data_IF_064008607202
#
_entry.id   IF_064008607202
#
_cell.length_a   1.000
_cell.length_b   1.000
_cell.length_c   1.000
_cell.angle_alpha   90.00
_cell.angle_beta   90.00
_cell.angle_gamma   90.00
#
_symmetry.space_group_name_H-M   'P 1'
#
loop_
_entity.id
_entity.type
_entity.pdbx_description
1 polymer ?
#
# COMPACT_ATOMS: atom_id res chain seq x y z
N UNK A 1 -50.48 56.92 98.18
CA UNK A 1 -49.39 57.39 98.97
C UNK A 1 -50.08 58.46 98.79
N UNK A 2 -50.74 58.94 100.02
CA UNK A 2 -50.26 58.94 101.25
C UNK A 2 -50.74 59.98 102.08
N UNK A 3 -51.67 59.93 102.58
CA UNK A 3 -52.21 60.67 104.37
C UNK A 3 -51.36 61.64 104.49
N UNK A 4 -52.31 63.00 104.70
CA UNK A 4 -52.08 63.99 106.28
C UNK A 4 -53.67 64.08 106.57
N UNK A 5 -53.96 63.38 107.49
CA UNK A 5 -55.40 63.71 108.75
C UNK A 5 -54.43 64.24 109.62
N UNK A 6 -55.55 65.07 109.74
CA UNK A 6 -55.96 65.90 111.61
C UNK A 6 -55.21 66.35 112.40
N UNK A 7 -55.63 67.84 112.47
CA UNK A 7 -55.46 68.24 113.62
C UNK A 7 -56.79 68.60 114.02
N UNK A 8 -57.02 67.81 115.15
CA UNK A 8 -58.49 68.34 116.01
C UNK A 8 -58.56 69.77 116.72
N UNK A 9 -59.88 70.20 116.98
CA UNK A 9 -60.38 71.23 118.26
C UNK A 9 -59.96 72.47 118.11
N UNK A 10 -61.16 73.24 118.07
CA UNK A 10 -61.20 73.85 119.32
C UNK A 10 -62.86 74.89 119.15
N UNK A 11 -63.74 74.18 119.77
CA UNK A 11 -65.40 74.97 119.25
C UNK A 11 -65.17 76.15 120.06
N UNK A 12 -66.30 76.90 118.65
CA UNK A 12 -66.79 78.38 119.00
C UNK A 12 -67.70 78.23 120.10
N UNK A 13 -68.29 79.10 120.74
CA UNK A 13 -69.45 79.28 120.82
C UNK A 13 -70.04 79.84 122.90
N UNK A 14 -69.95 80.71 123.62
CA UNK A 14 -70.75 81.65 123.58
C UNK A 14 -71.07 81.43 125.19
N UNK A 15 -71.00 82.00 126.25
CA UNK A 15 -71.87 82.99 126.83
C UNK A 15 -73.16 82.22 127.60
N UNK A 16 -72.79 81.86 128.95
CA UNK A 16 -73.64 83.20 129.82
C UNK A 16 -73.11 82.45 131.35
N UNK A 17 -72.80 83.49 131.96
CA UNK A 17 -72.95 84.64 132.97
C UNK A 17 -73.61 84.09 133.95
N UNK A 18 -73.64 83.79 135.10
CA UNK A 18 -74.44 84.57 136.08
C UNK A 18 -74.12 84.08 137.87
N UNK A 19 -73.29 84.64 139.15
CA UNK A 19 -73.73 85.06 140.34
C UNK A 19 -73.65 83.39 141.10
N UNK A 20 -72.17 83.87 142.02
CA UNK A 20 -72.26 83.38 143.31
C UNK A 20 -72.42 84.39 144.62
N UNK A 21 -73.03 84.82 144.79
CA UNK A 21 -73.92 86.32 146.05
C UNK A 21 -73.27 85.00 147.29
N UNK A 22 -72.74 85.28 147.87
CA UNK A 22 -72.29 85.17 149.42
C UNK A 22 -73.40 85.41 150.38
N UNK A 23 -74.14 84.91 150.65
CA UNK A 23 -74.77 84.32 152.64
C UNK A 23 -74.47 85.59 152.91
N UNK A 24 -75.71 86.53 153.17
CA UNK A 24 -76.07 86.65 154.60
C UNK A 24 -77.53 85.72 155.20
N UNK A 25 -77.37 84.93 156.16
CA UNK A 25 -78.20 84.32 156.90
C UNK A 25 -79.59 85.00 157.10
N UNK A 26 -80.67 84.34 157.31
CA UNK A 26 -81.59 83.45 157.89
C UNK A 26 -82.71 82.26 157.27
N UNK A 27 -82.93 81.28 157.78
CA UNK A 27 -83.88 80.38 157.99
C UNK A 27 -83.97 79.62 156.92
N UNK A 28 -84.43 78.72 156.91
CA UNK A 28 -85.49 76.97 156.43
C UNK A 28 -84.86 75.88 156.26
N UNK A 29 -84.88 74.79 156.43
CA UNK A 29 -84.13 73.42 156.14
C UNK A 29 -85.19 73.12 154.92
N UNK A 30 -85.90 73.27 154.11
CA UNK A 30 -86.39 72.43 153.77
C UNK A 30 -86.19 72.41 151.79
N UNK A 31 -85.71 73.46 151.77
CA UNK A 31 -85.24 72.93 150.31
C UNK A 31 -83.77 71.95 149.83
N UNK A 32 -83.75 71.66 150.40
CA UNK A 32 -81.91 71.17 150.24
C UNK A 32 -82.36 69.49 149.67
N UNK A 33 -83.52 68.88 150.13
CA UNK A 33 -83.86 67.45 150.04
C UNK A 33 -84.33 67.27 148.88
N UNK A 34 -85.30 68.85 147.86
CA UNK A 34 -85.51 68.77 146.86
C UNK A 34 -84.97 68.90 145.85
N UNK A 35 -83.51 69.28 146.03
CA UNK A 35 -82.42 69.91 144.69
C UNK A 35 -81.50 68.05 144.84
N UNK A 36 -81.85 67.73 145.83
CA UNK A 36 -81.10 66.19 146.09
C UNK A 36 -81.69 65.18 144.91
N UNK A 37 -83.39 65.60 145.13
CA UNK A 37 -83.85 64.61 144.22
C UNK A 37 -84.04 64.86 142.67
N UNK A 38 -84.10 65.95 142.32
CA UNK A 38 -83.49 66.53 140.98
C UNK A 38 -82.71 66.13 140.56
N UNK A 39 -81.59 66.24 141.45
CA UNK A 39 -80.09 65.85 140.85
C UNK A 39 -79.99 64.24 140.78
N UNK A 40 -80.54 63.63 141.63
CA UNK A 40 -80.59 62.25 141.11
C UNK A 40 -81.29 61.66 139.71
N UNK A 41 -82.74 62.52 139.51
CA UNK A 41 -84.10 61.85 138.31
C UNK A 41 -82.75 62.31 137.06
N UNK A 42 -81.93 63.51 137.53
CA UNK A 42 -81.13 64.36 136.28
C UNK A 42 -79.93 63.38 135.99
N UNK A 43 -79.25 62.74 136.89
CA UNK A 43 -78.39 61.53 136.77
C UNK A 43 -78.64 60.46 136.37
N UNK A 44 -79.67 60.02 136.37
CA UNK A 44 -80.77 58.83 135.70
C UNK A 44 -80.88 59.37 134.37
N UNK A 45 -81.15 60.41 133.58
CA UNK A 45 -81.37 60.62 132.63
C UNK A 45 -79.75 61.21 131.99
N UNK A 46 -79.17 61.62 132.66
CA UNK A 46 -77.86 61.06 132.10
C UNK A 46 -77.19 59.58 131.86
N UNK A 47 -77.42 59.00 132.85
CA UNK A 47 -76.93 57.19 132.99
C UNK A 47 -78.41 57.02 131.68
N UNK A 48 -79.11 57.33 131.08
CA UNK A 48 -80.09 56.98 130.06
C UNK A 48 -79.64 57.08 128.80
N UNK A 49 -78.88 58.83 128.70
CA UNK A 49 -78.13 59.26 127.54
C UNK A 49 -77.08 58.46 127.12
N UNK A 50 -76.14 58.39 128.19
CA UNK A 50 -74.99 57.76 128.32
C UNK A 50 -75.01 56.31 127.91
N UNK A 51 -76.20 55.57 128.83
CA UNK A 51 -76.29 54.52 127.96
C UNK A 51 -77.06 53.99 126.24
N UNK A 52 -77.77 55.13 126.15
CA UNK A 52 -77.90 55.44 124.30
C UNK A 52 -76.57 55.59 123.52
N UNK A 53 -76.03 56.89 123.96
CA UNK A 53 -74.79 57.31 123.40
C UNK A 53 -73.75 56.02 123.49
N UNK A 54 -73.68 55.18 124.09
CA UNK A 54 -72.61 53.78 123.97
C UNK A 54 -73.51 52.59 123.21
N UNK A 55 -74.52 52.85 123.16
CA UNK A 55 -75.39 52.03 122.59
C UNK A 55 -75.17 52.22 121.04
N UNK A 56 -75.54 53.68 120.59
CA UNK A 56 -75.40 54.01 119.00
C UNK A 56 -73.62 54.12 119.23
N UNK A 57 -72.51 54.52 119.84
CA UNK A 57 -71.10 54.21 119.58
C UNK A 57 -71.16 52.87 119.14
N UNK A 58 -71.04 51.57 120.18
CA UNK A 58 -71.22 50.19 119.39
C UNK A 58 -71.70 50.02 118.48
N UNK A 59 -73.11 50.39 117.76
CA UNK A 59 -73.80 50.12 117.06
C UNK A 59 -72.78 50.90 115.64
N UNK A 60 -72.66 51.73 115.46
CA UNK A 60 -71.59 52.36 114.51
C UNK A 60 -70.36 52.10 114.61
N UNK A 61 -69.78 51.55 115.44
CA UNK A 61 -68.85 50.62 115.56
C UNK A 61 -68.67 49.32 114.87
N UNK A 62 -70.05 48.60 114.60
CA UNK A 62 -70.50 47.42 114.09
C UNK A 62 -70.49 47.81 112.58
N UNK A 63 -71.45 48.88 112.25
CA UNK A 63 -71.60 49.15 111.02
C UNK A 63 -69.99 50.06 110.32
N UNK A 64 -69.30 50.11 111.17
CA UNK A 64 -67.89 50.19 110.21
C UNK A 64 -67.25 49.32 110.18
N UNK A 65 -66.99 48.22 110.86
CA UNK A 65 -65.95 46.79 111.24
C UNK A 65 -66.94 46.04 110.20
N UNK A 66 -68.52 45.95 110.19
CA UNK A 66 -68.96 45.61 108.90
C UNK A 66 -68.44 45.71 107.09
N UNK A 67 -68.46 47.13 107.08
CA UNK A 67 -68.22 48.27 106.34
C UNK A 67 -66.75 47.44 105.78
N UNK A 68 -65.94 47.88 106.84
CA UNK A 68 -64.31 47.46 106.59
C UNK A 68 -64.07 46.13 105.91
N UNK A 69 -64.78 45.07 106.64
CA UNK A 69 -64.71 43.59 106.60
C UNK A 69 -65.90 43.53 104.71
N UNK A 70 -66.25 44.21 104.96
CA UNK A 70 -67.29 44.15 103.46
C UNK A 70 -66.55 44.48 102.60
N UNK A 71 -65.49 45.77 102.49
CA UNK A 71 -64.73 46.06 101.80
C UNK A 71 -63.16 45.05 101.43
N UNK A 72 -63.39 44.76 102.77
CA UNK A 72 -61.82 44.13 102.67
C UNK A 72 -62.09 42.62 101.57
N UNK A 73 -63.43 42.45 102.26
CA UNK A 73 -63.65 40.77 101.60
C UNK A 73 -63.64 41.03 100.07
N UNK A 74 -64.79 41.90 99.21
CA UNK A 74 -64.18 42.75 98.14
C UNK A 74 -63.16 42.94 97.35
N UNK A 75 -62.20 43.87 98.25
CA UNK A 75 -60.86 44.16 97.80
C UNK A 75 -60.15 42.77 97.32
N UNK A 76 -60.33 41.88 98.11
CA UNK A 76 -59.20 40.35 98.42
C UNK A 76 -60.47 39.63 96.94
N UNK A 77 -61.35 39.52 97.02
CA UNK A 77 -61.93 38.85 96.06
C UNK A 77 -61.72 39.66 94.84
N UNK A 78 -61.92 40.83 94.21
CA UNK A 78 -61.16 41.68 93.13
C UNK A 78 -59.58 41.49 92.90
N UNK A 79 -58.72 41.08 94.10
CA UNK A 79 -57.60 40.96 93.41
C UNK A 79 -57.10 39.62 93.27
N UNK A 80 -58.22 38.68 93.75
CA UNK A 80 -58.39 37.38 93.44
C UNK A 80 -58.65 36.69 91.73
N UNK A 81 -59.96 37.09 91.61
CA UNK A 81 -60.66 37.39 90.42
C UNK A 81 -59.45 37.97 89.31
N UNK A 82 -58.59 39.48 89.40
CA UNK A 82 -57.76 39.65 88.43
C UNK A 82 -56.08 39.21 88.84
N UNK A 83 -56.43 38.01 89.40
CA UNK A 83 -55.06 37.22 89.71
C UNK A 83 -55.04 36.10 88.70
N UNK A 84 -56.48 35.59 88.85
CA UNK A 84 -56.78 34.30 88.24
C UNK A 84 -57.03 34.75 86.86
N UNK A 85 -57.33 35.76 86.24
CA UNK A 85 -57.19 36.31 84.82
C UNK A 85 -56.66 36.66 84.21
N UNK A 86 -55.43 37.07 85.47
CA UNK A 86 -53.89 37.53 84.57
C UNK A 86 -52.91 35.92 84.60
N UNK A 87 -53.39 34.91 85.29
CA UNK A 87 -52.64 33.70 85.28
C UNK A 87 -53.29 33.35 84.28
N UNK A 88 -54.37 32.94 83.71
CA UNK A 88 -55.26 32.83 82.38
C UNK A 88 -54.73 33.21 81.49
N UNK A 89 -54.83 34.79 80.90
CA UNK A 89 -53.96 34.94 80.41
C UNK A 89 -52.66 35.08 80.03
N UNK A 90 -51.56 34.68 80.81
CA UNK A 90 -50.47 34.22 80.42
C UNK A 90 -50.28 32.44 80.36
N UNK A 91 -51.04 31.87 80.44
CA UNK A 91 -51.45 30.63 79.87
C UNK A 91 -52.15 30.70 78.36
N UNK A 92 -52.83 31.40 78.01
CA UNK A 92 -53.26 31.66 76.48
C UNK A 92 -51.44 32.00 76.20
N UNK A 93 -51.10 33.41 76.36
CA UNK A 93 -49.91 34.24 75.98
C UNK A 93 -49.04 32.98 75.72
N UNK A 94 -48.41 31.93 76.95
CA UNK A 94 -48.11 30.80 76.40
C UNK A 94 -47.94 29.77 75.65
N UNK A 95 -49.07 29.38 75.53
CA UNK A 95 -49.81 28.81 74.28
C UNK A 95 -49.55 29.15 72.70
N UNK A 96 -49.93 30.26 72.70
CA UNK A 96 -50.23 31.29 71.63
C UNK A 96 -48.31 31.69 70.78
N UNK A 97 -47.31 31.75 71.85
CA UNK A 97 -45.99 31.93 71.78
C UNK A 97 -45.85 30.42 71.25
N UNK A 98 -45.84 29.52 71.73
CA UNK A 98 -45.30 27.76 71.10
C UNK A 98 -46.10 27.32 70.18
N UNK A 99 -47.71 27.98 69.69
CA UNK A 99 -47.74 27.32 68.45
C UNK A 99 -47.92 28.55 67.29
N UNK A 100 -47.05 29.66 67.53
CA UNK A 100 -46.08 30.78 66.47
C UNK A 100 -44.77 30.08 66.37
N UNK A 101 -44.08 29.76 67.51
CA UNK A 101 -42.92 28.87 67.07
C UNK A 101 -42.99 27.79 66.44
N UNK A 102 -44.23 27.13 66.67
CA UNK A 102 -44.28 25.58 65.51
C UNK A 102 -44.42 26.19 64.10
N UNK A 103 -45.21 27.01 63.77
CA UNK A 103 -45.48 27.94 63.08
C UNK A 103 -44.64 28.27 61.93
N UNK A 104 -43.76 28.87 62.97
CA UNK A 104 -42.08 29.34 62.27
C UNK A 104 -41.16 28.13 61.56
N UNK A 105 -41.19 27.29 62.52
CA UNK A 105 -40.59 26.43 62.51
C UNK A 105 -40.99 25.00 60.89
N UNK A 106 -42.42 25.11 60.89
CA UNK A 106 -43.36 24.75 60.12
C UNK A 106 -42.64 25.77 58.51
N UNK A 107 -42.97 26.74 58.62
CA UNK A 107 -42.66 27.87 57.53
C UNK A 107 -41.55 27.84 56.91
N UNK A 108 -40.17 27.79 57.87
CA UNK A 108 -38.85 27.07 57.57
C UNK A 108 -38.41 25.96 56.81
N UNK A 109 -39.30 24.92 57.41
CA UNK A 109 -39.01 23.82 56.96
C UNK A 109 -39.90 23.77 55.48
N UNK A 110 -40.72 24.67 54.91
CA UNK A 110 -41.65 24.22 54.12
C UNK A 110 -40.73 25.72 52.83
N UNK A 111 -40.12 26.17 53.40
CA UNK A 111 -39.10 27.01 52.47
C UNK A 111 -37.89 26.25 52.04
N UNK A 112 -37.05 25.82 52.65
CA UNK A 112 -36.10 24.79 52.44
C UNK A 112 -36.62 23.36 51.51
N UNK A 113 -37.93 23.19 51.57
CA UNK A 113 -37.88 22.13 50.88
C UNK A 113 -38.58 22.79 49.26
N UNK A 114 -39.33 23.66 49.37
CA UNK A 114 -39.11 24.64 48.23
C UNK A 114 -37.99 25.04 47.38
N UNK A 115 -37.25 25.21 48.02
CA UNK A 115 -35.85 25.46 47.45
C UNK A 115 -35.10 24.63 47.28
N UNK A 116 -34.90 22.97 48.16
CA UNK A 116 -34.88 21.70 47.16
C UNK A 116 -35.13 21.35 46.36
N UNK A 117 -36.65 21.65 45.92
CA UNK A 117 -37.51 21.40 44.71
C UNK A 117 -37.39 22.13 43.66
N UNK A 118 -36.89 23.64 43.59
CA UNK A 118 -36.66 24.34 42.81
C UNK A 118 -34.91 24.32 42.27
N UNK A 119 -34.10 24.24 42.85
CA UNK A 119 -32.74 23.04 42.87
C UNK A 119 -33.21 21.85 41.75
N UNK A 120 -33.79 21.09 42.37
CA UNK A 120 -33.84 19.85 41.45
C UNK A 120 -34.31 20.17 40.18
N UNK A 121 -35.59 21.03 40.11
CA UNK A 121 -35.98 21.72 38.67
C UNK A 121 -34.83 22.12 37.87
N UNK A 122 -34.13 22.87 38.50
CA UNK A 122 -33.06 23.56 37.63
C UNK A 122 -32.26 22.87 36.73
N UNK A 123 -32.12 21.41 37.76
CA UNK A 123 -30.74 20.83 37.47
C UNK A 123 -31.70 20.12 36.04
N UNK A 124 -33.19 18.93 36.26
CA UNK A 124 -33.66 18.26 35.57
C UNK A 124 -33.67 18.99 34.07
N UNK A 125 -34.37 20.65 34.28
CA UNK A 125 -34.26 21.33 33.22
C UNK A 125 -33.06 21.26 32.36
N UNK A 126 -32.07 21.44 32.95
CA UNK A 126 -31.04 21.73 32.67
C UNK A 126 -30.14 20.41 32.05
N UNK A 127 -30.71 19.02 32.45
CA UNK A 127 -29.97 18.04 31.84
C UNK A 127 -30.85 17.50 30.64
N UNK A 128 -32.44 17.90 30.43
CA UNK A 128 -33.54 17.95 29.37
C UNK A 128 -33.24 18.87 28.11
N UNK A 129 -32.46 19.75 28.72
CA UNK A 129 -31.87 20.93 27.60
C UNK A 129 -30.56 20.42 26.82
N UNK A 130 -29.85 19.64 27.42
CA UNK A 130 -28.33 18.93 26.95
C UNK A 130 -28.67 17.84 26.52
N UNK A 131 -30.14 17.29 27.10
CA UNK A 131 -30.25 15.67 26.08
C UNK A 131 -30.85 16.15 24.62
N UNK A 132 -31.50 17.45 24.83
CA UNK A 132 -32.38 17.72 23.61
C UNK A 132 -31.00 18.45 22.49
N UNK A 133 -30.22 19.47 22.84
CA UNK A 133 -29.07 19.51 21.54
C UNK A 133 -28.90 18.33 21.31
N UNK A 134 -28.34 17.06 22.36
CA UNK A 134 -27.93 16.13 21.61
C UNK A 134 -28.24 15.49 20.94
N UNK A 135 -29.84 14.72 20.71
CA UNK A 135 -30.71 14.49 20.23
C UNK A 135 -30.85 15.23 18.68
N UNK A 136 -30.86 16.69 18.42
CA UNK A 136 -30.54 17.47 17.25
C UNK A 136 -29.30 17.01 16.96
N UNK A 137 -28.19 17.08 16.83
CA UNK A 137 -27.08 17.22 16.79
C UNK A 137 -27.09 15.35 15.97
N UNK A 138 -27.44 14.18 16.63
CA UNK A 138 -27.56 13.12 16.45
C UNK A 138 -28.63 12.97 14.90
N UNK A 139 -29.48 13.92 15.38
CA UNK A 139 -30.68 13.80 13.90
C UNK A 139 -29.81 14.38 12.57
N UNK A 140 -29.20 15.19 12.73
CA UNK A 140 -28.19 15.85 11.87
C UNK A 140 -27.16 15.19 11.33
N UNK A 141 -26.34 14.55 12.03
CA UNK A 141 -25.47 13.83 11.77
C UNK A 141 -25.93 12.25 11.27
N UNK A 142 -27.38 11.76 11.60
CA UNK A 142 -28.22 10.53 10.62
C UNK A 142 -28.65 11.15 9.72
N UNK A 143 -28.99 12.33 9.20
CA UNK A 143 -29.87 12.68 7.66
C UNK A 143 -28.05 13.31 6.78
N UNK A 144 -26.81 13.72 7.84
CA UNK A 144 -25.64 14.05 6.87
C UNK A 144 -25.55 12.16 6.39
N UNK A 145 -25.26 11.06 7.31
CA UNK A 145 -24.47 9.99 6.48
C UNK A 145 -25.59 9.05 5.53
N UNK A 146 -26.93 9.70 5.88
CA UNK A 146 -28.07 9.01 4.84
C UNK A 146 -27.85 9.75 3.31
N UNK A 147 -27.57 10.87 3.32
CA UNK A 147 -27.07 11.60 2.25
C UNK A 147 -26.02 11.00 1.59
N UNK A 148 -24.72 10.76 2.40
CA UNK A 148 -23.64 10.43 1.75
C UNK A 148 -23.48 8.59 1.49
N UNK A 149 -24.77 8.12 1.89
CA UNK A 149 -24.83 6.44 1.49
C UNK A 149 -25.80 6.70 0.53
N UNK A 150 -26.62 7.48 -0.19
CA UNK A 150 -27.12 8.12 -1.59
C UNK A 150 -26.61 8.30 -2.31
N UNK A 151 -25.51 9.00 -2.18
CA UNK A 151 -24.37 9.76 -3.07
C UNK A 151 -23.59 8.12 -3.50
N UNK A 152 -23.04 7.14 -2.70
CA UNK A 152 -21.95 6.07 -2.27
C UNK A 152 -23.05 5.24 -3.13
N UNK A 153 -24.64 4.96 -3.11
CA UNK A 153 -25.38 4.39 -4.14
C UNK A 153 -25.49 4.92 -5.53
N UNK A 154 -25.28 5.92 -5.89
CA UNK A 154 -25.48 6.65 -7.03
C UNK A 154 -24.28 6.46 -7.57
N UNK A 155 -23.21 6.20 -7.02
CA UNK A 155 -21.90 6.18 -7.68
C UNK A 155 -21.62 4.87 -7.64
N UNK A 156 -22.14 3.50 -7.17
CA UNK A 156 -21.84 2.36 -7.24
C UNK A 156 -23.00 2.13 -8.72
N UNK A 157 -23.92 2.38 -8.84
CA UNK A 157 -24.95 2.32 -10.00
C UNK A 157 -24.36 2.77 -11.00
N UNK A 158 -23.62 3.85 -11.38
CA UNK A 158 -23.13 4.35 -12.42
C UNK A 158 -21.86 3.12 -12.94
N UNK A 159 -21.07 2.80 -11.67
CA UNK A 159 -20.11 1.61 -12.15
C UNK A 159 -20.79 0.71 -12.33
N UNK A 160 -21.59 0.01 -12.15
CA UNK A 160 -22.84 -0.90 -12.92
C UNK A 160 -22.97 -0.65 -13.99
N UNK A 161 -23.32 0.13 -14.70
CA UNK A 161 -23.99 0.15 -15.80
C UNK A 161 -22.23 0.52 -16.04
N UNK A 162 -21.28 0.72 -15.99
CA UNK A 162 -19.93 1.07 -16.66
C UNK A 162 -19.21 -0.35 -16.83
N UNK A 163 -19.37 -0.90 -15.94
CA UNK A 163 -19.39 -2.51 -16.39
C UNK A 163 -20.14 -3.43 -17.60
N UNK A 164 -21.04 -2.97 -17.07
CA UNK A 164 -22.11 -3.76 -18.28
C UNK A 164 -21.80 -2.98 -19.86
N UNK A 165 -21.43 -2.11 -19.78
CA UNK A 165 -20.93 -1.39 -21.15
C UNK A 165 -19.65 -2.39 -22.10
N UNK A 166 -18.55 -2.41 -20.68
CA UNK A 166 -17.21 -3.41 -20.97
C UNK A 166 -17.86 -4.41 -20.96
N UNK A 167 -18.65 -5.42 -20.68
CA UNK A 167 -18.90 -6.60 -20.73
C UNK A 167 -19.51 -6.92 -22.19
N UNK A 168 -20.24 -5.79 -22.63
CA UNK A 168 -20.94 -5.72 -24.04
C UNK A 168 -19.60 -5.58 -24.91
N UNK A 169 -18.85 -4.65 -24.73
CA UNK A 169 -17.95 -4.89 -25.33
C UNK A 169 -16.63 -5.54 -25.67
N UNK A 170 -16.16 -6.26 -24.08
CA UNK A 170 -15.33 -7.59 -24.28
C UNK A 170 -16.68 -8.66 -25.38
N UNK A 171 -18.07 -8.92 -25.01
CA UNK A 171 -18.42 -9.84 -25.92
C UNK A 171 -18.55 -9.53 -27.41
N UNK A 172 -18.74 -8.27 -28.16
CA UNK A 172 -18.28 -7.98 -29.42
C UNK A 172 -16.37 -8.22 -29.70
N UNK A 173 -15.41 -8.28 -29.01
CA UNK A 173 -14.27 -8.45 -29.13
C UNK A 173 -14.15 -9.90 -29.43
N UNK A 174 -14.56 -10.70 -29.05
CA UNK A 174 -14.49 -12.30 -28.71
C UNK A 174 -15.00 -12.68 -29.86
N UNK A 175 -16.19 -11.92 -30.54
CA UNK A 175 -16.82 -12.32 -31.70
C UNK A 175 -16.23 -12.19 -32.84
N UNK A 176 -15.15 -10.44 -33.02
CA UNK A 176 -14.33 -9.95 -34.16
C UNK A 176 -12.94 -11.06 -33.67
N UNK A 177 -12.82 -11.73 -32.32
CA UNK A 177 -11.51 -12.93 -32.42
C UNK A 177 -11.58 -14.06 -33.22
N UNK A 178 -12.46 -14.58 -33.20
CA UNK A 178 -13.62 -15.74 -33.82
C UNK A 178 -13.53 -15.55 -35.12
N UNK A 179 -13.71 -14.16 -36.22
CA UNK A 179 -13.78 -13.62 -37.32
C UNK A 179 -12.51 -13.77 -37.76
N UNK A 180 -11.60 -12.94 -37.02
CA UNK A 180 -9.96 -13.03 -37.56
C UNK A 180 -9.20 -14.37 -37.35
N UNK A 181 -9.67 -15.62 -36.16
CA UNK A 181 -9.52 -16.45 -36.15
C UNK A 181 -9.87 -17.51 -37.74
N UNK A 182 -11.00 -17.45 -37.73
CA UNK A 182 -11.69 -17.88 -38.94
C UNK A 182 -10.71 -17.54 -40.47
N UNK A 183 -10.90 -16.76 -40.50
CA UNK A 183 -10.01 -15.75 -41.42
C UNK A 183 -8.41 -16.18 -41.62
N UNK A 184 -7.75 -16.52 -40.42
CA UNK A 184 -6.43 -16.54 -40.67
C UNK A 184 -6.55 -18.70 -41.28
N UNK A 185 -7.25 -19.17 -40.50
CA UNK A 185 -7.13 -20.49 -40.64
C UNK A 185 -7.40 -20.57 -42.00
N UNK A 186 -8.66 -19.92 -42.97
CA UNK A 186 -8.82 -19.78 -44.14
C UNK A 186 -7.36 -19.42 -45.00
N UNK A 187 -6.98 -18.40 -44.83
CA UNK A 187 -5.83 -17.96 -45.40
C UNK A 187 -4.59 -18.78 -45.42
N UNK A 188 -4.56 -19.53 -44.21
CA UNK A 188 -3.39 -20.53 -44.24
C UNK A 188 -3.71 -21.80 -44.87
N UNK A 189 -5.37 -22.42 -44.80
CA UNK A 189 -6.07 -23.66 -45.58
C UNK A 189 -5.00 -23.41 -47.17
N UNK A 190 -5.22 -21.61 -47.67
CA UNK A 190 -5.02 -21.76 -49.05
C UNK A 190 -3.48 -21.24 -48.81
N UNK A 191 -2.80 -21.42 -48.41
CA UNK A 191 -1.64 -21.16 -48.69
C UNK A 191 -0.67 -22.65 -48.38
N UNK A 192 -0.94 -23.50 -47.74
CA UNK A 192 -0.75 -24.89 -47.87
C UNK A 192 -0.41 -25.21 -48.76
N UNK A 193 -0.93 -25.29 -50.41
CA UNK A 193 -1.37 -25.61 -51.21
C UNK A 193 0.14 -25.40 -52.79
N UNK A 194 -0.06 -24.11 -52.03
CA UNK A 194 1.00 -23.14 -52.69
C UNK A 194 2.36 -22.94 -52.01
N UNK A 195 2.77 -23.26 -50.72
CA UNK A 195 3.67 -23.71 -50.48
C UNK A 195 4.18 -25.39 -50.34
N UNK A 196 3.35 -26.27 -50.85
CA UNK A 196 3.56 -27.68 -50.98
C UNK A 196 3.87 -27.60 -52.66
N UNK A 197 3.77 -26.86 -53.16
CA UNK A 197 3.54 -26.53 -54.86
C UNK A 197 5.13 -25.98 -55.20
N UNK A 198 5.43 -24.82 -54.37
CA UNK A 198 6.86 -24.29 -54.30
C UNK A 198 7.71 -25.64 -54.01
N UNK A 199 7.75 -26.29 -52.95
CA UNK A 199 8.77 -27.19 -52.18
C UNK A 199 8.63 -28.12 -53.59
N UNK A 200 7.56 -28.62 -54.12
CA UNK A 200 7.53 -29.84 -55.14
C UNK A 200 8.88 -29.12 -56.17
N UNK A 201 8.44 -27.84 -56.42
CA UNK A 201 8.88 -26.57 -58.19
C UNK A 201 10.74 -26.66 -57.98
N UNK A 202 11.21 -26.51 -56.18
CA UNK A 202 12.49 -26.71 -55.92
C UNK A 202 13.22 -27.94 -55.68
N UNK A 203 12.03 -28.84 -55.42
CA UNK A 203 12.65 -30.19 -55.69
C UNK A 203 13.03 -30.84 -57.43
N UNK A 204 12.26 -30.39 -58.08
CA UNK A 204 12.75 -31.00 -59.36
C UNK A 204 13.48 -29.62 -60.16
N UNK A 205 13.97 -28.46 -59.48
CA UNK A 205 14.80 -27.42 -59.94
C UNK A 205 16.09 -28.39 -59.43
N UNK A 206 16.32 -28.77 -58.35
CA UNK A 206 17.59 -29.29 -57.60
C UNK A 206 17.90 -30.29 -58.29
N UNK A 207 16.66 -31.82 -58.80
CA UNK A 207 16.95 -32.44 -59.47
C UNK A 207 17.34 -32.47 -61.07
N UNK A 208 16.80 -31.22 -61.50
CA UNK A 208 17.58 -30.96 -62.53
C UNK A 208 18.39 -29.86 -62.92
N UNK A 209 19.16 -29.60 -61.63
CA UNK A 209 20.40 -28.94 -61.07
C UNK A 209 21.17 -30.34 -61.29
N UNK A 210 21.03 -31.62 -60.63
CA UNK A 210 21.95 -32.44 -60.58
C UNK A 210 21.82 -33.02 -61.92
N UNK A 211 20.89 -33.08 -62.58
CA UNK A 211 21.02 -34.00 -63.66
C UNK A 211 22.00 -33.15 -64.93
N UNK A 212 22.00 -31.52 -64.94
CA UNK A 212 22.60 -31.09 -65.65
C UNK A 212 23.85 -31.15 -65.15
N UNK A 213 24.67 -31.03 -63.70
CA UNK A 213 26.05 -31.33 -63.64
C UNK A 213 26.60 -32.92 -64.03
N UNK A 214 25.69 -33.93 -64.29
CA UNK A 214 26.11 -35.33 -64.57
C UNK A 214 26.17 -35.08 -65.73
N UNK A 215 25.44 -34.65 -66.64
CA UNK A 215 25.22 -34.17 -67.94
C UNK A 215 26.76 -33.05 -68.61
N UNK A 216 27.14 -32.42 -67.63
CA UNK A 216 28.17 -31.46 -68.02
C UNK A 216 29.79 -32.74 -67.82
N UNK A 217 29.58 -33.10 -66.83
CA UNK A 217 30.74 -34.44 -66.49
C UNK A 217 30.95 -35.46 -67.51
N UNK A 218 29.74 -35.71 -68.22
CA UNK A 218 29.59 -36.79 -69.34
C UNK A 218 29.84 -36.15 -69.99
N UNK A 219 29.94 -34.68 -70.77
CA UNK A 219 30.06 -34.32 -71.72
C UNK A 219 31.91 -34.04 -71.96
N UNK A 220 32.35 -33.45 -70.70
CA UNK A 220 33.85 -33.02 -70.49
C UNK A 220 34.57 -34.69 -70.86
N UNK A 221 33.92 -35.60 -69.90
CA UNK A 221 34.80 -36.95 -70.34
C UNK A 221 34.46 -37.54 -72.03
N UNK A 222 33.69 -37.44 -72.27
CA UNK A 222 33.56 -37.30 -73.92
C UNK A 222 34.43 -36.51 -74.59
N UNK A 223 34.19 -35.36 -74.35
CA UNK A 223 35.32 -34.53 -75.04
C UNK A 223 36.92 -35.06 -74.92
N UNK A 224 37.17 -35.46 -73.70
CA UNK A 224 38.63 -35.74 -73.44
C UNK A 224 38.82 -36.75 -74.17
N UNK A 225 37.91 -37.85 -74.84
CA UNK A 225 37.71 -39.07 -75.04
C UNK A 225 38.23 -38.53 -76.56
N UNK A 226 37.53 -37.63 -77.16
CA UNK A 226 37.67 -36.99 -78.38
C UNK A 226 38.94 -36.57 -79.03
N UNK A 227 39.53 -35.81 -78.13
CA UNK A 227 41.00 -35.59 -77.78
C UNK A 227 42.08 -35.96 -78.05
N UNK A 228 41.43 -37.59 -77.06
CA UNK A 228 42.52 -38.10 -76.76
C UNK A 228 42.75 -38.96 -78.67
N UNK A 229 41.50 -39.75 -78.96
CA UNK A 229 41.29 -40.13 -80.63
C UNK A 229 42.05 -38.84 -81.31
N UNK A 230 41.46 -37.69 -81.40
CA UNK A 230 42.34 -37.25 -82.63
C UNK A 230 44.17 -37.19 -82.32
N UNK A 231 44.34 -36.74 -81.02
CA UNK A 231 45.78 -37.19 -80.44
C UNK A 231 46.36 -38.58 -81.33
N UNK A 232 45.86 -39.70 -81.19
CA UNK A 232 46.13 -41.11 -81.86
C UNK A 232 46.12 -40.67 -83.00
N UNK A 233 44.69 -40.26 -83.89
CA UNK A 233 44.92 -40.65 -85.50
C UNK A 233 45.88 -39.43 -86.34
N UNK A 234 46.28 -38.12 -85.53
CA UNK A 234 47.53 -37.64 -85.41
C UNK A 234 48.72 -38.20 -85.33
N UNK A 235 49.14 -39.08 -84.61
CA UNK A 235 50.40 -40.10 -84.78
C UNK A 235 50.13 -40.91 -84.95
N UNK A 236 49.60 -41.44 -86.18
CA UNK A 236 49.29 -42.38 -87.15
C UNK A 236 49.38 -41.77 -88.59
N UNK A 237 48.44 -40.82 -88.65
CA UNK A 237 48.50 -39.66 -89.72
C UNK A 237 49.89 -39.50 -90.20
N UNK A 238 50.68 -38.99 -89.24
CA UNK A 238 52.49 -38.79 -88.77
C UNK A 238 53.28 -40.10 -89.72
N UNK A 239 53.38 -41.10 -88.56
CA UNK A 239 53.73 -42.71 -89.14
C UNK A 239 53.93 -43.06 -90.40
N UNK A 240 52.07 -42.91 -91.08
CA UNK A 240 51.77 -42.99 -92.41
C UNK A 240 52.87 -42.47 -93.70
N UNK A 241 52.97 -40.81 -93.33
CA UNK A 241 53.31 -40.16 -94.02
C UNK A 241 54.99 -40.36 -94.00
N UNK A 242 55.39 -41.25 -92.86
CA UNK A 242 56.80 -41.41 -92.73
C UNK A 242 57.19 -42.45 -93.73
N UNK A 243 56.28 -43.33 -93.13
CA UNK A 243 56.29 -44.79 -93.77
C UNK A 243 56.09 -44.60 -95.70
N UNK A 244 55.64 -43.52 -96.37
CA UNK A 244 55.14 -43.34 -97.47
C UNK A 244 56.26 -42.40 -97.78
N UNK A 245 56.95 -42.15 -96.65
CA UNK A 245 58.29 -40.97 -97.37
C UNK A 245 59.22 -42.44 -97.23
N UNK A 246 59.61 -42.96 -96.49
CA UNK A 246 60.89 -44.24 -96.78
C UNK A 246 60.27 -44.82 -97.81
N UNK A 247 59.20 -44.81 -98.29
CA UNK A 247 58.90 -46.22 -99.31
C UNK A 247 59.41 -45.53 -100.94
N UNK A 248 58.62 -44.21 -100.57
CA UNK A 248 59.71 -43.12 -101.58
C UNK A 248 60.82 -43.53 -101.95
N UNK A 249 61.70 -43.15 -101.08
CA UNK A 249 62.87 -43.25 -100.75
C UNK A 249 63.63 -44.38 -101.17
N UNK A 250 62.95 -45.25 -100.92
CA UNK A 250 63.51 -46.74 -101.09
C UNK A 250 63.21 -47.19 -102.47
N UNK A 251 62.05 -46.94 -103.01
CA UNK A 251 61.76 -46.45 -104.26
C UNK A 251 62.47 -45.99 -105.64
N UNK A 252 63.00 -44.61 -105.14
CA UNK A 252 63.93 -44.06 -105.55
C UNK A 252 65.49 -44.80 -105.39
N UNK A 253 66.19 -45.65 -104.80
CA UNK A 253 67.13 -45.94 -104.21
C UNK A 253 67.28 -47.52 -105.55
N UNK A 254 66.17 -47.84 -105.53
CA UNK A 254 66.05 -48.98 -106.45
C UNK A 254 65.56 -48.48 -107.84
N UNK A 255 65.57 -47.17 -108.08
CA UNK A 255 65.11 -46.88 -109.39
C UNK A 255 66.68 -46.30 -109.89
N UNK A 256 67.60 -45.51 -109.50
CA UNK A 256 68.97 -45.55 -109.09
C UNK A 256 69.80 -46.37 -109.46
N UNK A 257 69.72 -47.55 -108.30
CA UNK A 257 70.16 -48.32 -108.59
C UNK A 257 69.84 -49.42 -110.06
N UNK A 258 68.59 -49.70 -110.32
CA UNK A 258 68.10 -50.03 -112.06
C UNK A 258 68.39 -49.26 -113.10
N UNK A 259 68.78 -48.41 -112.88
CA UNK A 259 69.06 -46.86 -114.10
C UNK A 259 70.86 -47.38 -113.93
N UNK A 260 71.64 -47.72 -112.84
CA UNK A 260 73.35 -47.20 -113.05
C UNK A 260 73.22 -48.78 -113.64
N UNK A 261 72.64 -49.99 -113.18
CA UNK A 261 72.98 -51.28 -114.26
C UNK A 261 72.56 -51.24 -115.48
N UNK A 262 71.27 -50.36 -115.77
CA UNK A 262 70.54 -50.60 -117.60
C UNK A 262 72.10 -49.66 -117.83
N UNK A 263 72.68 -48.54 -117.32
CA UNK A 263 73.70 -48.09 -118.07
C UNK A 263 75.19 -48.61 -118.37
N UNK A 264 75.17 -49.55 -116.76
CA UNK A 264 76.54 -51.06 -117.09
C UNK A 264 76.21 -51.60 -118.46
N UNK A 265 74.64 -52.29 -118.46
CA UNK A 265 74.61 -52.71 -119.82
C UNK A 265 74.49 -52.35 -120.77
N UNK A 266 74.21 -50.96 -121.03
CA UNK A 266 73.89 -50.74 -122.44
C UNK A 266 75.06 -50.11 -122.98
N UNK A 267 75.83 -49.13 -121.75
CA UNK A 267 76.93 -48.27 -122.38
C UNK A 267 78.24 -48.82 -122.63
N UNK A 268 78.30 -50.20 -121.77
CA UNK A 268 79.78 -50.57 -122.16
C UNK A 268 79.83 -51.87 -122.78
N UNK A 269 80.47 -52.07 -123.53
CA UNK A 269 80.75 -53.36 -123.95
C UNK A 269 81.52 -54.65 -124.24
N UNK A 270 82.21 -53.90 -123.64
CA UNK A 270 83.36 -54.77 -122.60
C UNK A 270 83.44 -55.77 -121.66
N UNK A 271 83.52 -56.72 -121.81
CA UNK A 271 83.19 -57.58 -120.48
C UNK A 271 83.93 -57.58 -119.41
N UNK A 272 85.60 -57.43 -119.44
CA UNK A 272 86.84 -57.53 -118.76
C UNK A 272 86.44 -55.85 -117.68
N UNK A 273 85.61 -55.47 -117.78
CA UNK A 273 85.53 -54.17 -116.61
C UNK A 273 84.32 -54.41 -115.96
N UNK A 274 83.49 -55.35 -115.97
CA UNK A 274 82.05 -55.46 -115.20
C UNK A 274 82.87 -56.23 -113.53
N UNK A 275 83.69 -56.55 -113.51
CA UNK A 275 84.22 -57.01 -112.16
C UNK A 275 84.47 -55.96 -110.86
N UNK A 276 85.31 -54.77 -111.91
CA UNK A 276 85.04 -53.43 -111.14
C UNK A 276 84.04 -52.81 -110.37
N UNK A 277 83.14 -52.21 -111.80
CA UNK A 277 82.21 -51.38 -111.34
C UNK A 277 81.19 -52.08 -110.84
N UNK A 278 81.16 -53.16 -110.70
CA UNK A 278 79.74 -54.14 -109.88
C UNK A 278 80.27 -53.88 -108.43
N UNK A 279 81.94 -53.78 -107.76
CA UNK A 279 82.35 -53.15 -106.91
C UNK A 279 82.35 -52.00 -106.63
N UNK A 280 82.26 -50.98 -107.60
CA UNK A 280 81.89 -49.47 -107.08
C UNK A 280 80.46 -49.64 -106.71
N UNK A 281 79.43 -50.35 -107.29
CA UNK A 281 78.16 -50.18 -107.55
C UNK A 281 77.91 -50.66 -105.87
N UNK A 282 78.45 -51.83 -105.33
CA UNK A 282 78.03 -52.18 -104.11
C UNK A 282 77.97 -51.12 -103.27
N UNK A 283 79.84 -50.47 -102.84
CA UNK A 283 80.44 -49.68 -102.18
C UNK A 283 79.11 -48.61 -101.95
N UNK A 284 78.60 -47.69 -103.44
CA UNK A 284 78.17 -46.49 -103.09
C UNK A 284 76.62 -46.79 -102.81
N UNK A 285 76.28 -47.94 -103.08
CA UNK A 285 74.61 -48.82 -102.36
C UNK A 285 74.26 -49.01 -101.24
N UNK A 286 75.31 -50.26 -100.54
CA UNK A 286 75.26 -50.89 -99.49
C UNK A 286 75.83 -50.26 -97.96
N UNK A 287 76.65 -49.94 -98.39
CA UNK A 287 77.73 -49.47 -97.08
C UNK A 287 77.12 -48.29 -96.51
N UNK A 288 76.53 -47.21 -96.92
CA UNK A 288 75.95 -46.02 -96.29
C UNK A 288 74.67 -45.91 -95.71
N UNK A 289 74.93 -46.25 -93.96
CA UNK A 289 73.67 -46.42 -93.10
C UNK A 289 73.59 -45.19 -91.53
N UNK A 290 73.21 -44.32 -91.59
CA UNK A 290 73.94 -43.01 -90.40
C UNK A 290 72.84 -42.74 -89.20
N UNK A 291 72.47 -44.31 -88.98
CA UNK A 291 71.35 -44.36 -87.49
C UNK A 291 72.32 -44.48 -86.04
N UNK A 292 73.45 -43.66 -85.53
CA UNK A 292 73.62 -43.15 -84.39
C UNK A 292 73.63 -41.74 -83.81
N UNK A 293 72.68 -41.29 -83.48
CA UNK A 293 72.48 -39.88 -82.50
C UNK A 293 70.98 -40.19 -81.69
N UNK A 294 71.79 -40.35 -80.51
CA UNK A 294 70.36 -39.89 -79.59
C UNK A 294 70.98 -38.59 -79.06
N UNK A 295 70.06 -38.05 -78.34
CA UNK A 295 69.34 -36.82 -78.00
C UNK A 295 69.84 -37.26 -76.27
N UNK A 296 70.35 -35.90 -75.98
CA UNK A 296 71.08 -35.84 -74.61
C UNK A 296 69.99 -35.32 -73.40
N UNK A 297 70.30 -35.77 -71.95
CA UNK A 297 69.59 -35.88 -70.89
C UNK A 297 69.40 -34.72 -69.89
N UNK A 298 70.00 -33.53 -70.26
CA UNK A 298 69.90 -32.35 -69.75
C UNK A 298 68.72 -31.45 -70.03
N UNK A 299 68.18 -31.10 -71.35
CA UNK A 299 66.86 -30.87 -71.13
C UNK A 299 65.65 -31.00 -70.62
N UNK A 300 65.29 -32.68 -70.32
CA UNK A 300 64.47 -33.13 -70.00
C UNK A 300 64.31 -32.69 -68.75
N UNK A 301 66.04 -32.78 -67.71
CA UNK A 301 65.77 -31.56 -65.71
C UNK A 301 65.45 -30.68 -65.73
N UNK A 302 65.75 -30.07 -66.72
CA UNK A 302 65.21 -28.71 -66.73
C UNK A 302 63.93 -28.21 -67.05
N UNK A 303 63.24 -29.23 -67.58
CA UNK A 303 61.69 -28.86 -67.53
C UNK A 303 61.09 -29.33 -66.55
N UNK A 304 61.75 -30.37 -65.45
CA UNK A 304 60.97 -31.16 -64.58
C UNK A 304 61.00 -29.84 -63.23
N UNK A 305 62.10 -29.19 -62.77
CA UNK A 305 62.35 -28.55 -62.10
C UNK A 305 61.31 -27.07 -62.03
N UNK A 306 60.87 -26.77 -63.29
CA UNK A 306 60.10 -25.70 -63.62
C UNK A 306 58.66 -26.13 -63.04
N UNK A 307 58.29 -27.26 -63.12
CA UNK A 307 56.75 -27.84 -62.86
C UNK A 307 56.68 -27.89 -61.16
N UNK A 308 57.58 -28.44 -60.52
CA UNK A 308 57.93 -28.18 -59.29
C UNK A 308 57.89 -26.66 -58.70
N UNK A 309 58.30 -26.10 -59.27
CA UNK A 309 58.66 -24.39 -59.00
C UNK A 309 57.11 -23.62 -58.85
N UNK A 310 56.27 -24.15 -59.93
CA UNK A 310 54.76 -23.63 -60.10
C UNK A 310 54.40 -24.43 -59.17
N UNK A 311 54.10 -25.36 -58.90
CA UNK A 311 53.47 -26.27 -58.12
C UNK A 311 53.72 -25.79 -56.80
N UNK A 312 55.01 -25.35 -56.00
CA UNK A 312 55.39 -24.75 -54.81
C UNK A 312 54.81 -23.40 -54.80
N UNK A 313 54.73 -22.54 -55.34
CA UNK A 313 54.13 -21.14 -55.60
C UNK A 313 52.78 -21.19 -55.73
N UNK A 314 52.46 -22.49 -56.27
CA UNK A 314 50.43 -22.31 -56.12
C UNK A 314 50.31 -23.00 -54.65
N UNK A 315 50.76 -23.63 -54.19
CA UNK A 315 50.47 -24.36 -52.74
C UNK A 315 50.92 -23.12 -51.70
N UNK A 316 51.81 -22.35 -52.16
CA UNK A 316 52.25 -21.02 -51.13
C UNK A 316 51.15 -19.95 -51.02
N UNK A 317 50.73 -19.11 -52.21
CA UNK A 317 49.22 -18.90 -52.79
C UNK A 317 47.73 -19.33 -51.64
N UNK A 318 47.56 -20.58 -52.18
CA UNK A 318 46.30 -21.45 -51.57
C UNK A 318 46.72 -21.59 -49.63
N UNK A 319 47.87 -21.30 -49.20
CA UNK A 319 48.66 -21.67 -47.94
C UNK A 319 48.23 -19.89 -47.10
N UNK A 320 48.56 -19.03 -47.96
CA UNK A 320 48.32 -17.62 -47.79
C UNK A 320 46.86 -17.28 -47.51
N UNK A 321 45.97 -17.96 -48.38
CA UNK A 321 44.16 -17.21 -48.59
C UNK A 321 44.10 -18.38 -47.36
N UNK A 322 44.08 -19.55 -47.10
CA UNK A 322 43.10 -20.30 -45.61
C UNK A 322 43.96 -19.72 -44.53
N UNK A 323 44.94 -18.90 -45.15
CA UNK A 323 45.23 -18.07 -43.19
C UNK A 323 44.69 -17.14 -43.12
N UNK A 324 44.51 -16.55 -44.35
CA UNK A 324 43.76 -15.01 -44.19
C UNK A 324 42.25 -15.24 -43.83
N UNK A 325 41.97 -16.41 -44.86
CA UNK A 325 40.10 -16.84 -44.49
C UNK A 325 40.15 -17.12 -43.01
N UNK A 326 41.03 -17.72 -42.32
CA UNK A 326 40.89 -18.16 -40.68
C UNK A 326 41.22 -16.95 -39.71
N UNK A 327 41.97 -16.18 -40.29
CA UNK A 327 42.06 -14.33 -39.56
C UNK A 327 40.91 -13.86 -39.63
N UNK A 328 39.91 -13.85 -40.40
CA UNK A 328 38.63 -13.25 -40.51
C UNK A 328 37.93 -14.18 -39.87
N UNK A 329 37.49 -15.83 -40.16
CA UNK A 329 36.50 -16.08 -39.17
C UNK A 329 36.58 -15.57 -37.91
N UNK A 330 37.86 -15.85 -37.12
CA UNK A 330 38.70 -15.74 -35.71
C UNK A 330 37.98 -14.73 -35.93
N UNK A 331 38.15 -13.38 -36.41
CA UNK A 331 37.62 -11.57 -35.86
C UNK A 331 36.41 -11.77 -35.71
N UNK A 332 35.24 -12.70 -36.58
CA UNK A 332 34.52 -12.35 -36.75
C UNK A 332 33.87 -13.16 -35.24
N UNK A 333 34.00 -14.43 -35.29
CA UNK A 333 33.73 -14.93 -34.05
C UNK A 333 34.17 -14.23 -32.78
N UNK A 334 34.93 -13.60 -32.52
CA UNK A 334 35.70 -13.06 -31.62
C UNK A 334 34.34 -11.96 -31.06
N UNK A 335 33.95 -10.89 -32.24
CA UNK A 335 33.01 -10.02 -32.18
C UNK A 335 31.64 -10.33 -31.97
N UNK A 336 31.23 -11.94 -32.43
CA UNK A 336 29.70 -12.65 -32.07
C UNK A 336 30.17 -12.69 -30.53
N UNK A 337 31.14 -13.28 -30.02
CA UNK A 337 31.25 -13.67 -28.53
C UNK A 337 31.39 -12.31 -27.72
N UNK A 338 31.90 -11.36 -28.25
CA UNK A 338 31.85 -10.53 -27.43
C UNK A 338 30.14 -9.56 -27.51
N UNK A 339 29.30 -9.52 -28.82
CA UNK A 339 27.66 -9.28 -27.92
C UNK A 339 27.46 -9.74 -27.41
N UNK A 340 27.33 -11.68 -27.82
CA UNK A 340 26.81 -13.11 -26.97
C UNK A 340 27.20 -12.61 -25.15
N UNK A 341 28.46 -11.84 -25.28
CA UNK A 341 28.80 -11.78 -23.63
C UNK A 341 28.01 -10.70 -23.12
N UNK A 342 27.52 -9.49 -23.79
CA UNK A 342 27.12 -8.33 -23.60
C UNK A 342 25.63 -8.53 -23.68
N UNK A 343 24.90 -9.48 -24.53
CA UNK A 343 23.38 -10.10 -24.26
C UNK A 343 23.36 -10.56 -23.20
N UNK A 344 24.38 -11.59 -22.81
CA UNK A 344 23.90 -12.43 -21.87
C UNK A 344 24.16 -11.47 -20.51
N UNK A 345 25.01 -10.38 -20.36
CA UNK A 345 25.08 -9.57 -19.12
C UNK A 345 23.61 -8.19 -18.74
N UNK A 346 23.21 -7.78 -19.75
CA UNK A 346 22.31 -7.16 -20.24
C UNK A 346 20.73 -8.05 -19.29
N UNK A 347 20.83 -9.19 -19.74
CA UNK A 347 19.69 -10.65 -19.32
C UNK A 347 20.12 -10.65 -18.02
N UNK A 348 21.40 -10.78 -17.29
CA UNK A 348 21.42 -10.99 -15.85
C UNK A 348 20.66 -9.49 -15.21
N UNK A 349 21.15 -8.37 -15.79
CA UNK A 349 20.48 -7.16 -15.24
C UNK A 349 18.79 -7.40 -14.99
N UNK A 350 18.13 -7.35 -16.29
CA UNK A 350 17.14 -7.61 -16.40
C UNK A 350 16.34 -8.72 -15.29
N UNK A 351 17.09 -9.69 -14.89
CA UNK A 351 16.33 -10.63 -14.24
C UNK A 351 16.69 -10.48 -12.98
N UNK A 352 17.85 -9.58 -12.66
CA UNK A 352 18.00 -9.58 -11.23
C UNK A 352 17.33 -7.65 -10.88
N UNK A 353 16.80 -7.36 -11.84
CA UNK A 353 15.40 -6.25 -11.50
C UNK A 353 13.87 -6.83 -11.86
N UNK A 354 13.83 -7.81 -12.59
CA UNK A 354 12.42 -7.96 -12.43
C UNK A 354 12.42 -9.29 -10.70
N UNK A 355 13.44 -9.70 -10.63
CA UNK A 355 13.51 -10.05 -8.79
C UNK A 355 13.47 -9.61 -8.54
N UNK A 356 13.90 -8.40 -7.73
CA UNK A 356 13.55 -7.27 -7.15
C UNK A 356 12.43 -6.99 -7.39
N UNK A 357 11.49 -6.29 -9.16
CA UNK A 357 9.96 -6.20 -8.62
C UNK A 357 9.19 -7.07 -8.09
N UNK A 358 9.73 -8.90 -8.04
CA UNK A 358 8.91 -9.98 -7.77
C UNK A 358 8.52 -9.61 -5.87
N UNK A 359 9.76 -9.80 -5.64
CA UNK A 359 10.24 -9.48 -3.84
C UNK A 359 9.72 -8.14 -3.53
N UNK A 360 9.46 -7.15 -3.97
CA UNK A 360 8.62 -6.02 -3.59
C UNK A 360 7.23 -6.47 -3.69
N UNK A 361 6.64 -6.53 -4.95
CA UNK A 361 5.18 -7.04 -5.02
C UNK A 361 4.95 -8.27 -3.99
N UNK A 362 5.62 -8.94 -4.07
CA UNK A 362 5.34 -10.25 -2.73
C UNK A 362 5.58 -9.37 -1.69
N UNK A 363 6.53 -8.50 -0.99
CA UNK A 363 6.63 -7.91 0.47
C UNK A 363 5.05 -6.87 0.14
N UNK A 364 4.22 -6.39 -0.44
CA UNK A 364 3.20 -5.53 -0.78
C UNK A 364 2.12 -6.38 -0.70
N UNK A 365 1.89 -7.55 -1.36
CA UNK A 365 1.14 -8.87 -1.16
C UNK A 365 0.82 -8.97 0.20
N UNK A 366 2.09 -9.76 0.75
CA UNK A 366 1.67 -10.03 2.35
C UNK A 366 1.57 -8.77 3.31
N UNK A 367 1.90 -7.59 3.07
CA UNK A 367 1.47 -6.33 3.83
C UNK A 367 -0.02 -6.39 3.54
N UNK A 368 -0.33 -6.10 2.54
CA UNK A 368 -1.76 -6.06 2.24
C UNK A 368 -2.74 -7.22 2.80
N UNK A 369 -2.15 -8.83 3.21
CA UNK A 369 -2.68 -9.87 3.91
C UNK A 369 -2.58 -9.84 5.70
N UNK A 370 -3.25 -8.97 6.35
CA UNK A 370 -2.52 -9.17 7.61
C UNK A 370 -4.12 -9.97 8.11
N UNK A 371 -3.59 -11.22 7.63
CA UNK A 371 -4.50 -12.18 8.35
C UNK A 371 -4.21 -13.69 8.40
N UNK A 372 -3.24 -13.94 7.65
CA UNK A 372 -2.90 -15.57 7.77
C UNK A 372 -1.15 -16.05 8.02
N UNK A 373 -1.06 -15.51 9.17
CA UNK A 373 0.43 -16.52 9.42
C UNK A 373 -0.28 -17.67 10.07
N UNK A 374 0.05 -18.89 9.74
CA UNK A 374 0.96 -20.04 10.26
C UNK A 374 0.00 -21.34 9.33
N UNK A 375 0.43 -21.65 8.15
CA UNK A 375 1.44 -23.17 7.94
C UNK A 375 2.85 -23.24 7.48
N UNK A 376 3.20 -23.58 8.24
CA UNK A 376 4.37 -24.12 7.73
C UNK A 376 4.71 -24.46 6.69
N UNK A 377 6.15 -24.33 6.16
CA UNK A 377 7.08 -24.98 5.00
C UNK A 377 8.57 -24.19 5.76
N UNK A 378 8.97 -25.05 6.47
CA UNK A 378 10.45 -25.05 6.47
C UNK A 378 10.97 -26.19 5.80
N UNK A 379 11.82 -26.07 5.74
CA UNK A 379 12.82 -26.87 4.17
C UNK A 379 12.84 -26.01 3.03
N UNK A 380 13.85 -25.43 2.52
CA UNK A 380 15.28 -25.36 1.15
C UNK A 380 16.08 -24.05 1.89
N UNK A 381 17.05 -24.23 2.35
CA UNK A 381 18.53 -23.64 2.24
C UNK A 381 18.39 -24.41 0.53
N UNK A 382 18.62 -23.61 -0.62
CA UNK A 382 19.57 -23.78 -1.49
C UNK A 382 20.95 -23.14 -1.44
N UNK A 383 21.91 -24.44 -1.92
CA UNK A 383 23.36 -24.71 -1.44
C UNK A 383 23.79 -22.93 -2.19
N UNK A 384 24.61 -22.68 -1.53
CA UNK A 384 25.56 -21.66 -2.22
C UNK A 384 25.99 -22.31 -2.79
N UNK A 385 26.33 -22.19 -4.24
CA UNK A 385 27.59 -23.02 -5.27
C UNK A 385 28.64 -22.34 -4.72
N UNK A 386 29.86 -22.53 -4.80
CA UNK A 386 30.97 -21.93 -4.80
C UNK A 386 31.10 -20.84 -5.51
N UNK A 387 31.77 -19.67 -5.75
CA UNK A 387 32.41 -18.74 -6.67
C UNK A 387 33.50 -19.71 -7.78
N UNK A 388 32.95 -19.92 -9.16
CA UNK A 388 34.08 -20.16 -10.15
C UNK A 388 35.72 -19.67 -9.75
N UNK A 389 36.62 -20.61 -10.00
CA UNK A 389 38.21 -19.62 -9.59
C UNK A 389 38.28 -18.72 -10.56
N UNK A 390 38.91 -17.43 -10.48
CA UNK A 390 39.11 -16.75 -11.48
C UNK A 390 40.23 -17.55 -12.38
N UNK A 391 39.85 -17.35 -13.85
CA UNK A 391 40.58 -18.60 -14.92
C UNK A 391 41.70 -17.57 -15.32
N UNK A 392 43.04 -17.79 -15.21
CA UNK A 392 44.38 -17.65 -15.33
C UNK A 392 44.42 -16.61 -17.16
N UNK A 393 44.94 -15.45 -17.02
CA UNK A 393 45.41 -15.27 -18.27
C UNK A 393 46.58 -16.00 -18.75
N UNK A 394 46.42 -16.46 -19.66
CA UNK A 394 47.28 -18.02 -20.09
C UNK A 394 47.28 -16.79 -22.05
N UNK A 395 48.60 -16.00 -21.87
CA UNK A 395 49.09 -15.70 -23.22
C UNK A 395 49.79 -17.07 -23.39
N UNK A 396 49.27 -17.83 -24.59
CA UNK A 396 50.46 -18.84 -25.11
C UNK A 396 50.31 -18.51 -26.73
N UNK A 397 51.65 -17.75 -26.62
CA UNK A 397 52.30 -18.09 -28.14
C UNK A 397 52.21 -19.05 -29.01
N UNK A 398 51.55 -19.08 -30.10
CA UNK A 398 51.99 -20.53 -30.96
C UNK A 398 53.32 -20.82 -31.56
N UNK A 399 54.07 -21.71 -30.42
CA UNK A 399 55.42 -21.79 -30.89
C UNK A 399 55.21 -22.62 -31.80
N UNK A 400 56.62 -22.41 -33.03
CA UNK A 400 56.67 -22.99 -34.21
C UNK A 400 56.77 -24.37 -34.35
N UNK A 401 55.62 -25.30 -34.88
CA UNK A 401 55.99 -26.24 -35.56
C UNK A 401 57.37 -26.46 -35.96
N UNK A 402 58.67 -27.86 -36.53
CA UNK A 402 59.64 -27.73 -36.79
C UNK A 402 59.26 -28.28 -38.42
N UNK A 403 60.02 -28.08 -39.40
CA UNK A 403 60.07 -28.35 -40.63
C UNK A 403 60.36 -29.47 -40.89
N UNK A 404 60.47 -29.96 -42.09
CA UNK A 404 60.80 -31.64 -42.24
C UNK A 404 61.65 -31.98 -41.95
N UNK A 405 61.89 -33.37 -41.49
CA UNK A 405 63.10 -34.38 -41.77
C UNK A 405 62.65 -35.53 -42.84
N UNK A 406 63.62 -35.20 -43.90
CA UNK A 406 63.99 -36.34 -45.21
C UNK A 406 62.84 -36.17 -46.40
#
# INVERSE_FOLDING_TARGET
MGTSAMDLSTCIGVETRVFALTGAVRVGGWAQEELSRLLAERDLEIKKHQDMLAFIQHRFEEVQQHGADGHDREVIRLKHEGWEALEEQKQVEGQLRTEQEKLQESLEKQEKEREAVEEKQQESNSTLRSLHEQAEELKRTLHGLHGERQDREATLQDKLVSIESYKAKEKTLKKFKLLLDRKLAEVSTSLQPKDSLIKKLNQDLTDLETEFERQLLEQRHMEAQIDQRKQKAAILAQETEELKAQVREKDAQIYRFTNDVHNLVAEEKDLSVWPREIRRLYHRHIDNDPRGQERLPLEEMLRQMRVVERQVTSLAAKGNQIRAMGKLDLQTKANENATLVQELNQLRMLKSSLQRKVRNLTSKLAALTPGSEKAAVKGAQAPELPAPPPAPLAVAEPRGLPGPRQ
#
